data_IF_944017272809
#
_entry.id   IF_944017272809
#
_cell.length_a   1.000
_cell.length_b   1.000
_cell.length_c   1.000
_cell.angle_alpha   90.00
_cell.angle_beta   90.00
_cell.angle_gamma   90.00
#
_symmetry.space_group_name_H-M   'P 1'
#
loop_
_entity.id
_entity.type
_entity.pdbx_description
1 polymer ?
#
# COMPACT_ATOMS: atom_id res chain seq x y z
N UNK A 1 -59.48 -12.06 -3.61
CA UNK A 1 -59.18 -11.41 -2.53
C UNK A 1 -58.53 -9.82 -3.12
N UNK A 2 -58.79 -8.93 -3.13
CA UNK A 2 -58.66 -7.86 -1.72
C UNK A 2 -56.82 -7.41 -1.81
N UNK A 3 -56.68 -5.96 -2.02
CA UNK A 3 -56.92 -4.86 -1.66
C UNK A 3 -56.06 -3.77 -2.83
N UNK A 4 -56.84 -2.79 -3.12
CA UNK A 4 -56.12 -1.30 -3.16
C UNK A 4 -54.98 -1.25 -3.58
N UNK A 5 -54.50 0.00 -4.52
CA UNK A 5 -54.57 1.17 -4.82
C UNK A 5 -54.78 2.45 -3.87
N UNK A 6 -53.80 3.07 -4.22
CA UNK A 6 -53.85 4.83 -4.34
C UNK A 6 -52.95 5.20 -5.05
N UNK A 7 -53.21 6.28 -5.98
CA UNK A 7 -52.73 7.54 -6.45
C UNK A 7 -51.99 9.00 -5.29
N UNK A 8 -51.01 9.44 -5.46
CA UNK A 8 -51.49 10.94 -6.02
C UNK A 8 -50.83 11.88 -6.81
N UNK A 9 -50.80 12.87 -7.37
CA UNK A 9 -50.48 13.57 -8.13
C UNK A 9 -50.32 14.97 -7.42
N UNK A 10 -49.59 16.18 -7.67
CA UNK A 10 -49.78 17.51 -7.80
C UNK A 10 -48.47 18.16 -8.66
N UNK A 11 -49.02 19.32 -9.00
CA UNK A 11 -48.24 20.32 -10.32
C UNK A 11 -49.17 21.81 -9.69
N UNK A 12 -48.31 22.79 -9.92
CA UNK A 12 -48.72 23.81 -9.86
C UNK A 12 -47.15 24.98 -10.44
N UNK A 13 -47.65 25.24 -11.42
CA UNK A 13 -46.36 26.40 -11.99
C UNK A 13 -47.31 27.60 -11.20
N UNK A 14 -46.57 28.88 -11.06
CA UNK A 14 -46.80 30.10 -11.67
C UNK A 14 -45.97 31.21 -11.30
N UNK A 15 -45.99 31.96 -12.32
CA UNK A 15 -44.78 32.73 -13.22
C UNK A 15 -45.21 34.23 -13.36
N UNK A 16 -43.99 35.78 -13.48
CA UNK A 16 -44.38 36.80 -13.75
C UNK A 16 -45.12 37.84 -12.61
N UNK A 17 -44.31 38.98 -12.37
CA UNK A 17 -43.26 39.91 -13.78
C UNK A 17 -42.66 41.19 -12.85
N UNK A 18 -42.57 41.57 -13.24
CA UNK A 18 -41.64 43.00 -12.45
C UNK A 18 -42.53 44.32 -12.20
N UNK A 19 -42.24 45.17 -11.25
CA UNK A 19 -41.97 46.63 -11.39
C UNK A 19 -41.36 47.23 -10.40
N UNK A 20 -40.75 48.41 -11.01
CA UNK A 20 -40.35 49.62 -11.10
C UNK A 20 -40.08 50.67 -9.32
N UNK A 21 -39.32 51.43 -9.12
CA UNK A 21 -39.32 52.65 -8.58
C UNK A 21 -39.51 53.02 -7.28
N UNK A 22 -38.99 53.92 -6.35
CA UNK A 22 -38.32 55.22 -6.52
C UNK A 22 -37.52 55.65 -5.17
N UNK A 23 -36.86 56.56 -5.34
CA UNK A 23 -35.14 57.28 -4.73
C UNK A 23 -36.26 57.96 -3.78
N UNK A 24 -35.40 57.91 -2.36
CA UNK A 24 -34.84 59.45 -1.80
C UNK A 24 -33.63 59.28 -0.94
N UNK A 25 -33.05 60.22 -0.81
CA UNK A 25 -31.92 61.08 0.11
C UNK A 25 -32.10 61.14 1.00
N UNK A 26 -32.05 61.25 2.66
CA UNK A 26 -31.96 62.14 3.47
C UNK A 26 -31.05 62.16 4.44
N UNK A 27 -29.82 63.05 5.10
CA UNK A 27 -28.96 62.82 5.29
C UNK A 27 -28.73 63.27 7.14
N UNK A 28 -27.63 62.89 7.80
CA UNK A 28 -26.85 63.31 9.10
C UNK A 28 -27.87 62.77 9.98
N UNK A 29 -27.10 62.64 11.14
CA UNK A 29 -26.07 62.69 11.95
C UNK A 29 -25.47 61.62 12.23
N UNK A 30 -24.14 61.47 12.56
CA UNK A 30 -23.11 60.35 13.87
C UNK A 30 -23.63 60.26 15.12
N UNK A 31 -23.24 59.81 15.67
CA UNK A 31 -23.43 58.82 17.27
C UNK A 31 -22.38 57.73 17.31
N UNK A 32 -21.22 57.92 17.71
CA UNK A 32 -20.27 56.79 18.42
C UNK A 32 -20.85 56.18 19.46
N UNK A 33 -20.88 54.71 18.87
CA UNK A 33 -20.97 53.94 20.13
C UNK A 33 -20.16 52.53 19.58
N UNK A 34 -19.53 52.05 20.89
CA UNK A 34 -18.20 51.64 20.90
C UNK A 34 -18.55 50.42 20.16
N UNK A 35 -17.48 50.05 19.23
CA UNK A 35 -17.90 48.45 18.01
C UNK A 35 -16.96 48.00 19.30
N UNK A 36 -16.98 46.85 20.24
CA UNK A 36 -15.88 45.84 20.72
C UNK A 36 -15.48 45.04 19.76
N UNK A 37 -14.73 44.88 19.97
CA UNK A 37 -13.57 44.24 19.05
C UNK A 37 -13.88 42.79 19.30
N UNK A 38 -15.25 41.86 18.79
CA UNK A 38 -14.95 40.23 19.05
C UNK A 38 -14.07 39.77 17.59
N UNK A 39 -12.64 39.83 17.60
CA UNK A 39 -11.73 39.03 16.83
C UNK A 39 -12.01 37.67 17.50
N UNK A 40 -13.14 37.07 17.47
CA UNK A 40 -13.29 35.76 17.30
C UNK A 40 -12.05 35.43 15.98
N UNK A 41 -10.97 35.30 16.71
CA UNK A 41 -10.42 34.06 15.88
C UNK A 41 -10.80 32.79 15.65
N UNK A 42 -11.47 32.53 14.50
CA UNK A 42 -11.71 31.28 14.45
C UNK A 42 -10.19 30.45 14.01
N UNK A 43 -9.76 29.80 15.19
CA UNK A 43 -8.82 28.83 15.05
C UNK A 43 -9.78 27.56 14.61
N UNK A 44 -9.98 27.56 13.25
CA UNK A 44 -10.37 26.24 13.03
C UNK A 44 -9.23 25.64 13.54
N UNK A 45 -9.05 24.60 14.39
CA UNK A 45 -7.90 23.55 14.43
C UNK A 45 -8.97 22.53 13.97
N UNK A 46 -8.72 22.57 12.63
CA UNK A 46 -9.82 21.96 11.36
C UNK A 46 -8.62 20.43 11.40
N UNK A 47 -8.75 19.54 12.64
CA UNK A 47 -8.52 18.02 12.62
C UNK A 47 -9.23 17.46 11.57
N UNK A 48 -8.22 17.02 10.38
CA UNK A 48 -8.61 16.02 9.53
C UNK A 48 -9.45 14.28 10.05
N UNK A 49 -10.32 14.38 9.22
CA UNK A 49 -11.97 13.94 9.42
C UNK A 49 -11.22 12.48 9.89
N UNK A 50 -10.96 11.79 10.59
CA UNK A 50 -10.64 10.39 10.94
C UNK A 50 -12.20 9.36 10.91
N UNK A 51 -11.58 8.45 10.09
CA UNK A 51 -12.78 7.81 9.31
C UNK A 51 -12.15 6.18 10.02
N UNK A 52 -11.68 6.08 10.75
CA UNK A 52 -12.04 4.51 11.11
C UNK A 52 -12.09 4.71 12.75
N UNK A 53 -12.74 3.78 13.97
CA UNK A 53 -13.72 3.96 14.90
C UNK A 53 -12.39 3.11 15.96
N UNK A 54 -12.35 3.91 17.28
CA UNK A 54 -11.54 2.97 18.28
C UNK A 54 -10.07 3.14 18.29
N UNK A 55 -9.47 3.86 17.18
CA UNK A 55 -8.71 4.04 16.78
C UNK A 55 -7.29 3.54 17.77
N UNK A 56 -7.44 4.17 19.79
CA UNK A 56 -6.67 4.02 20.49
C UNK A 56 -6.56 2.46 21.49
N UNK A 57 -7.64 1.85 20.82
CA UNK A 57 -8.16 0.45 21.43
C UNK A 57 -9.06 0.50 23.00
N UNK A 58 -9.27 1.65 23.10
CA UNK A 58 -10.08 1.96 23.90
C UNK A 58 -11.22 1.17 24.78
N UNK A 59 -11.61 0.79 23.81
CA UNK A 59 -12.55 -0.23 23.88
C UNK A 59 -12.89 -1.52 23.48
N UNK A 60 -11.33 -2.05 23.31
CA UNK A 60 -10.86 -3.52 23.62
C UNK A 60 -10.27 -3.79 21.58
N UNK A 61 -11.40 -4.90 21.19
CA UNK A 61 -10.99 -4.87 19.75
C UNK A 61 -12.51 -4.74 19.14
N UNK A 62 -13.53 -4.22 19.78
CA UNK A 62 -14.87 -3.19 19.04
C UNK A 62 -14.56 -2.78 18.11
N UNK A 63 -15.46 -3.23 17.10
CA UNK A 63 -14.88 -2.86 15.23
C UNK A 63 -13.57 -3.50 14.50
N UNK A 64 -12.86 -3.84 15.41
CA UNK A 64 -11.63 -4.83 14.56
C UNK A 64 -12.01 -5.82 14.05
N UNK A 65 -11.34 -6.32 12.88
CA UNK A 65 -11.34 -7.45 12.04
C UNK A 65 -10.10 -8.33 12.56
N UNK A 66 -9.81 -9.53 13.09
CA UNK A 66 -8.67 -10.01 13.38
C UNK A 66 -8.22 -11.24 12.89
N UNK A 67 -6.98 -11.65 12.53
CA UNK A 67 -6.54 -13.16 11.87
C UNK A 67 -5.34 -13.68 12.20
N UNK A 68 -5.40 -14.81 12.74
CA UNK A 68 -4.36 -15.56 12.72
C UNK A 68 -3.66 -16.67 11.51
N UNK A 69 -2.69 -16.82 11.34
CA UNK A 69 -3.07 -17.76 10.51
C UNK A 69 -3.16 -19.11 11.47
N UNK A 70 -4.08 -20.56 10.82
CA UNK A 70 -3.78 -21.72 11.25
C UNK A 70 -2.83 -21.91 11.70
N UNK A 71 -2.13 -22.42 11.10
CA UNK A 71 -0.92 -22.99 11.79
C UNK A 71 0.06 -22.41 12.87
N UNK A 72 -0.26 -21.51 13.37
CA UNK A 72 0.08 -20.91 14.54
C UNK A 72 -0.31 -20.20 15.66
N UNK A 73 -2.18 -20.59 14.70
CA UNK A 73 -2.90 -19.81 15.92
C UNK A 73 -3.35 -20.10 17.36
N UNK A 74 -2.80 -20.84 17.72
CA UNK A 74 -2.83 -21.38 19.17
C UNK A 74 -1.72 -20.55 19.65
N UNK A 75 -0.47 -20.70 19.67
CA UNK A 75 0.79 -19.55 20.02
C UNK A 75 0.58 -17.51 19.76
N UNK A 76 -0.12 -17.70 18.62
CA UNK A 76 -0.20 -16.12 18.27
C UNK A 76 -1.01 -15.27 18.91
N UNK A 77 -0.44 -14.63 19.20
CA UNK A 77 -1.38 -13.31 20.34
C UNK A 77 -1.91 -12.04 18.90
N UNK A 78 -3.21 -11.72 19.64
CA UNK A 78 -3.96 -10.31 19.08
C UNK A 78 -4.56 -9.98 20.49
N UNK A 79 -4.16 -9.00 21.21
CA UNK A 79 -4.98 -9.04 22.49
C UNK A 79 -5.21 -7.16 22.77
N UNK A 80 -5.89 -6.61 23.45
CA UNK A 80 -5.53 -5.31 23.95
C UNK A 80 -5.05 -5.25 25.30
N UNK A 81 -4.11 -4.46 25.64
CA UNK A 81 -3.12 -4.39 26.74
C UNK A 81 -3.50 -2.94 27.74
N UNK A 82 -3.36 -2.59 28.70
CA UNK A 82 -3.85 -1.60 30.46
C UNK A 82 -2.53 -1.63 30.95
N UNK A 83 -1.57 -1.04 30.69
CA UNK A 83 -0.31 -1.59 31.71
C UNK A 83 0.91 -0.91 31.53
N UNK A 84 0.45 0.75 31.44
CA UNK A 84 1.23 2.01 31.33
C UNK A 84 1.94 2.10 29.54
N UNK A 85 1.71 1.19 29.17
CA UNK A 85 2.68 1.30 27.33
C UNK A 85 1.97 1.27 26.48
N UNK A 86 0.85 2.30 26.42
CA UNK A 86 0.05 2.74 25.77
C UNK A 86 0.76 4.11 25.04
N UNK A 87 0.71 4.53 23.82
CA UNK A 87 1.24 5.89 23.58
C UNK A 87 0.28 6.63 23.72
N UNK A 88 -0.48 6.67 23.58
CA UNK A 88 -1.52 7.51 24.38
C UNK A 88 -2.68 6.57 24.97
N UNK A 89 -3.37 7.38 25.51
CA UNK A 89 -4.51 6.82 26.10
C UNK A 89 -4.04 6.01 27.13
N UNK A 90 -4.70 4.73 27.78
CA UNK A 90 -4.59 3.77 28.46
C UNK A 90 -4.30 2.43 28.50
N UNK A 91 -4.79 2.14 27.34
CA UNK A 91 -4.75 0.78 26.28
C UNK A 91 -4.17 0.78 24.91
N UNK A 92 -3.32 0.02 24.75
CA UNK A 92 -2.68 -0.43 23.32
C UNK A 92 -3.30 -2.09 22.69
N UNK A 93 -2.72 -2.06 21.47
CA UNK A 93 -2.88 -3.10 20.92
C UNK A 93 -1.67 -4.26 21.22
N UNK A 94 -1.38 -5.24 21.54
CA UNK A 94 -0.22 -6.15 21.26
C UNK A 94 -0.49 -7.35 20.68
N UNK A 95 0.13 -7.21 19.96
CA UNK A 95 0.62 -8.86 18.94
C UNK A 95 1.42 -9.20 19.07
N UNK A 96 1.63 -10.74 18.96
CA UNK A 96 2.64 -12.21 19.19
C UNK A 96 2.63 -12.47 17.78
N UNK A 97 4.03 -12.87 16.89
CA UNK A 97 4.17 -13.56 16.16
C UNK A 97 4.71 -14.48 17.20
N UNK A 98 4.79 -16.06 17.06
CA UNK A 98 5.53 -16.76 18.08
C UNK A 98 6.48 -17.32 17.25
N UNK A 99 7.43 -18.00 17.93
CA UNK A 99 8.96 -18.64 17.46
C UNK A 99 8.50 -19.95 16.43
N UNK A 100 7.17 -20.92 16.86
CA UNK A 100 6.79 -21.33 16.08
C UNK A 100 6.48 -20.76 14.26
N UNK A 101 6.01 -19.85 14.35
CA UNK A 101 6.41 -18.78 12.71
C UNK A 101 8.03 -18.98 12.24
N UNK A 102 7.50 -19.61 11.01
CA UNK A 102 8.48 -19.73 10.19
C UNK A 102 8.65 -19.34 8.93
N UNK A 103 7.57 -19.02 8.07
CA UNK A 103 6.93 -18.77 7.11
C UNK A 103 6.15 -17.61 7.07
N UNK A 104 7.11 -16.48 6.39
CA UNK A 104 6.55 -15.21 6.20
C UNK A 104 5.23 -15.17 5.79
N UNK A 105 5.15 -15.81 4.09
CA UNK A 105 3.86 -15.84 3.64
C UNK A 105 2.76 -16.47 4.06
N UNK A 106 3.06 -16.95 5.44
CA UNK A 106 1.95 -18.81 5.72
C UNK A 106 1.32 -17.79 6.97
N UNK A 107 2.63 -17.56 7.89
CA UNK A 107 2.30 -17.89 9.48
C UNK A 107 2.29 -16.31 9.43
N UNK A 108 1.57 -15.30 9.88
CA UNK A 108 0.64 -14.20 10.35
C UNK A 108 0.08 -13.75 10.97
N UNK A 109 -0.18 -12.63 11.96
CA UNK A 109 -1.40 -11.82 12.25
C UNK A 109 -1.73 -10.92 11.14
N UNK A 110 -2.91 -10.33 11.99
CA UNK A 110 -3.15 -9.57 11.34
C UNK A 110 -4.71 -9.16 11.85
N UNK A 111 -5.11 -7.31 11.56
CA UNK A 111 -6.06 -6.92 12.79
C UNK A 111 -5.72 -5.72 11.69
N UNK A 112 -7.41 -5.47 11.55
CA UNK A 112 -8.15 -3.89 10.73
C UNK A 112 -9.16 -3.72 10.53
N UNK A 113 -9.43 -2.62 9.84
CA UNK A 113 -11.44 -2.13 9.81
C UNK A 113 -11.51 -2.18 8.27
N UNK A 114 -12.87 -2.23 7.88
CA UNK A 114 -13.11 -1.80 6.63
C UNK A 114 -13.75 -0.82 6.70
N UNK A 115 -13.59 0.49 5.84
CA UNK A 115 -14.00 1.69 5.74
C UNK A 115 -14.65 1.99 4.31
N UNK A 116 -15.17 2.60 4.48
CA UNK A 116 -16.27 2.97 3.46
C UNK A 116 -15.67 4.83 2.87
N UNK A 117 -14.82 4.39 1.91
CA UNK A 117 -14.00 5.64 1.74
C UNK A 117 -14.57 6.18 -0.10
N UNK A 118 -14.05 7.10 -0.29
CA UNK A 118 -14.43 8.03 -1.70
C UNK A 118 -13.26 7.88 -2.17
N UNK A 119 -13.22 7.53 -3.44
CA UNK A 119 -12.32 7.99 -4.72
C UNK A 119 -11.60 9.42 -4.91
N UNK A 120 -12.50 9.98 -4.15
CA UNK A 120 -12.48 11.35 -4.42
C UNK A 120 -11.62 12.49 -3.70
N UNK A 121 -11.32 11.50 -2.94
CA UNK A 121 -10.47 12.14 -1.21
C UNK A 121 -9.08 11.38 -1.04
N UNK A 122 -8.14 11.95 -0.84
CA UNK A 122 -6.86 11.85 -0.62
C UNK A 122 -6.96 11.20 0.81
N UNK A 123 -6.58 10.03 1.27
CA UNK A 123 -6.22 9.97 2.58
C UNK A 123 -4.69 9.74 3.39
N UNK A 124 -4.32 9.71 4.37
CA UNK A 124 -3.11 9.38 5.08
C UNK A 124 -3.93 8.14 6.04
N UNK A 125 -3.34 7.20 5.93
CA UNK A 125 -2.46 5.87 6.79
C UNK A 125 -1.54 6.78 7.85
N UNK A 126 -2.14 6.26 9.24
CA UNK A 126 -1.02 6.43 10.27
C UNK A 126 -1.20 5.78 11.40
N UNK A 127 0.34 4.79 11.97
CA UNK A 127 0.26 4.29 13.08
C UNK A 127 1.33 4.09 13.75
N UNK A 128 1.16 4.24 15.33
CA UNK A 128 2.29 3.99 16.08
C UNK A 128 2.91 2.36 16.35
N UNK A 129 4.00 2.50 16.29
CA UNK A 129 4.53 1.12 16.19
C UNK A 129 5.51 0.90 16.97
N UNK A 130 5.59 0.07 18.09
CA UNK A 130 6.98 0.05 19.21
C UNK A 130 7.04 -1.87 19.27
N UNK A 131 8.21 -2.04 18.92
CA UNK A 131 8.79 -3.04 19.22
C UNK A 131 8.85 -3.56 20.94
N UNK A 132 8.31 -4.72 21.21
CA UNK A 132 8.26 -4.99 22.31
C UNK A 132 9.27 -5.88 23.08
N UNK A 133 10.22 -6.44 22.10
CA UNK A 133 11.05 -7.72 22.60
C UNK A 133 12.36 -7.00 21.52
N UNK A 134 12.91 -5.82 21.59
CA UNK A 134 14.65 -5.99 20.89
C UNK A 134 15.34 -6.51 21.67
N UNK A 135 15.27 -6.52 22.53
CA UNK A 135 16.24 -7.93 22.78
C UNK A 135 16.83 -9.05 22.94
N UNK A 136 15.80 -10.30 21.69
CA UNK A 136 15.56 -10.65 21.25
C UNK A 136 16.68 -11.03 20.25
N UNK A 137 17.28 -12.19 19.52
CA UNK A 137 18.56 -12.08 18.34
C UNK A 137 18.10 -11.58 17.47
N UNK A 138 16.76 -11.31 16.81
CA UNK A 138 16.22 -10.98 15.22
C UNK A 138 16.71 -9.36 15.28
N UNK A 139 16.89 -9.48 14.31
CA UNK A 139 17.28 -7.75 13.82
C UNK A 139 16.40 -6.74 13.42
N UNK A 140 15.00 -6.72 14.01
CA UNK A 140 14.24 -5.90 13.55
C UNK A 140 12.43 -6.60 14.14
N UNK A 141 11.58 -5.70 14.12
CA UNK A 141 10.31 -6.56 13.66
C UNK A 141 10.11 -6.07 12.74
N UNK A 142 8.83 -6.88 11.47
CA UNK A 142 8.50 -6.75 10.31
C UNK A 142 7.06 -6.57 10.39
N UNK A 143 6.75 -5.39 9.84
CA UNK A 143 4.90 -4.85 10.26
C UNK A 143 4.53 -4.25 8.85
N UNK A 144 3.47 -5.00 8.24
CA UNK A 144 3.23 -4.58 6.84
C UNK A 144 1.66 -3.41 7.36
N UNK A 145 2.06 -2.28 6.66
CA UNK A 145 1.06 -1.72 6.78
C UNK A 145 0.16 -0.97 4.97
N UNK A 146 -1.08 -1.98 5.39
CA UNK A 146 -1.99 -1.42 3.82
C UNK A 146 -3.19 -1.03 3.64
N UNK A 147 -3.51 -0.86 3.00
CA UNK A 147 -5.15 -0.39 2.55
C UNK A 147 -5.58 -1.13 1.42
N UNK A 148 -6.17 -1.84 1.51
CA UNK A 148 -6.66 -3.12 0.42
C UNK A 148 -8.27 -2.54 -0.22
N UNK A 149 -8.25 -2.20 -1.59
CA UNK A 149 -9.22 -1.28 -2.40
C UNK A 149 -9.94 -2.42 -2.52
N UNK A 150 -11.69 -2.07 -3.25
CA UNK A 150 -12.53 -2.84 -3.24
C UNK A 150 -12.16 -3.87 -4.84
N UNK A 151 -11.38 -3.23 -5.75
CA UNK A 151 -11.09 -4.06 -6.48
C UNK A 151 -9.77 -5.18 -6.50
N UNK A 152 -9.36 -4.95 -5.30
CA UNK A 152 -8.54 -6.26 -4.77
C UNK A 152 -6.98 -5.26 -5.03
N UNK A 153 -6.47 -4.06 -5.45
CA UNK A 153 -5.13 -3.84 -5.23
C UNK A 153 -4.97 -3.25 -3.89
N UNK A 154 -3.46 -3.28 -4.14
CA UNK A 154 -3.32 -2.64 -2.23
C UNK A 154 -2.48 -1.16 -1.90
N UNK A 155 -2.77 -0.87 -1.27
CA UNK A 155 -1.75 0.91 -0.94
C UNK A 155 -1.11 0.67 0.03
N UNK A 156 0.33 0.87 0.18
CA UNK A 156 1.17 0.13 1.81
C UNK A 156 2.53 -0.12 1.50
N UNK A 157 3.05 -0.16 2.61
CA UNK A 157 4.14 -0.61 2.76
C UNK A 157 4.85 -2.10 3.92
N UNK A 158 5.52 -2.37 3.94
CA UNK A 158 6.38 -3.04 4.70
C UNK A 158 6.79 -2.04 5.11
N UNK A 159 7.32 -2.24 7.02
CA UNK A 159 8.04 -1.28 7.94
C UNK A 159 9.09 -1.91 8.89
N UNK A 160 10.07 -2.02 8.76
CA UNK A 160 11.17 -2.38 9.55
C UNK A 160 11.33 -1.58 10.94
N UNK A 161 11.48 -2.24 11.65
CA UNK A 161 11.69 -1.78 13.36
C UNK A 161 12.59 -2.02 13.99
N UNK A 162 13.39 -1.17 13.75
CA UNK A 162 15.16 -1.72 14.08
C UNK A 162 15.39 -1.40 15.32
N UNK A 163 14.53 -0.54 16.06
CA UNK A 163 15.07 -0.65 17.77
C UNK A 163 13.62 -0.79 18.71
N UNK A 164 13.39 -1.01 19.40
CA UNK A 164 12.13 -1.40 20.44
C UNK A 164 12.14 -0.47 21.49
N UNK A 165 13.00 0.76 21.23
CA UNK A 165 13.12 2.11 22.88
C UNK A 165 11.48 2.41 22.79
N UNK A 166 11.00 3.15 21.74
CA UNK A 166 10.03 4.14 21.66
C UNK A 166 9.15 3.78 20.12
N UNK A 167 7.86 4.03 20.85
CA UNK A 167 7.42 4.33 19.87
C UNK A 167 7.36 5.36 17.98
N UNK A 168 7.17 4.73 17.14
CA UNK A 168 8.02 5.31 15.95
C UNK A 168 6.29 5.13 15.08
N UNK A 169 6.22 6.61 14.46
CA UNK A 169 4.89 6.92 13.57
C UNK A 169 5.43 6.40 11.81
N UNK A 170 4.45 5.35 11.77
CA UNK A 170 4.58 4.99 10.83
C UNK A 170 3.45 5.74 9.89
N UNK A 171 3.37 6.13 8.40
CA UNK A 171 2.96 6.47 7.46
C UNK A 171 2.58 6.29 6.05
N UNK A 172 1.19 6.35 5.18
CA UNK A 172 1.79 6.55 3.98
C UNK A 172 0.25 7.34 3.62
N UNK A 173 0.72 7.78 2.09
CA UNK A 173 -0.83 8.65 1.69
C UNK A 173 -1.29 7.63 0.42
N UNK A 174 -2.44 7.48 -0.03
CA UNK A 174 -3.60 6.69 -0.97
C UNK A 174 -4.66 7.37 -1.25
N UNK A 175 -5.16 7.00 -2.40
CA UNK A 175 -6.02 7.58 -2.90
C UNK A 175 -6.99 6.14 -3.51
N UNK A 176 -7.90 5.88 -2.44
CA UNK A 176 -8.90 4.40 -2.98
C UNK A 176 -9.04 4.00 -5.01
N UNK A 177 -8.73 3.16 -5.32
CA UNK A 177 -9.23 3.26 -6.84
C UNK A 177 -10.58 2.86 -7.31
N UNK A 178 -11.53 3.11 -5.84
CA UNK A 178 -13.13 3.24 -6.29
C UNK A 178 -13.29 3.07 -4.83
N UNK A 179 -14.79 3.91 -4.91
CA UNK A 179 -15.18 4.59 -4.08
C UNK A 179 -15.64 3.05 -3.67
N UNK A 180 -15.82 3.42 -1.90
CA UNK A 180 -16.84 1.93 -1.24
C UNK A 180 -15.38 1.29 0.21
N UNK A 181 -15.59 0.31 -0.11
CA UNK A 181 -15.00 -0.60 1.46
C UNK A 181 -13.72 -0.71 1.04
N UNK A 182 -12.86 -0.43 1.52
CA UNK A 182 -11.05 -0.44 1.49
C UNK A 182 -10.71 -1.07 3.27
N UNK A 183 -10.44 -2.20 2.83
CA UNK A 183 -9.92 -2.84 3.97
C UNK A 183 -8.15 -2.48 4.88
N UNK A 184 -8.38 -0.98 5.79
CA UNK A 184 -7.19 -1.12 6.03
C UNK A 184 -6.79 -1.85 7.34
N UNK A 185 -5.14 -2.27 7.35
CA UNK A 185 -4.93 -3.09 8.37
C UNK A 185 -3.47 -3.31 8.33
N UNK A 186 -2.83 -3.99 9.76
CA UNK A 186 -1.97 -4.28 10.20
C UNK A 186 -1.25 -5.84 9.84
N UNK A 187 -0.52 -6.26 9.43
CA UNK A 187 0.26 -7.54 9.86
C UNK A 187 1.38 -7.63 10.25
N UNK A 188 1.44 -8.52 11.64
CA UNK A 188 3.02 -8.67 12.12
C UNK A 188 3.25 -9.98 10.55
N UNK A 189 5.16 -9.75 10.76
CA UNK A 189 5.29 -10.56 9.51
C UNK A 189 6.38 -11.62 10.02
N UNK A 190 7.01 -12.90 9.58
CA UNK A 190 7.96 -13.52 10.81
C UNK A 190 9.28 -13.02 9.88
N UNK A 191 10.43 -13.11 10.46
CA UNK A 191 11.58 -13.16 10.24
C UNK A 191 12.25 -14.79 9.63
N UNK A 192 12.90 -14.73 8.80
CA UNK A 192 13.47 -15.65 7.49
C UNK A 192 14.82 -16.73 8.44
N UNK A 193 15.03 -15.49 9.34
CA UNK A 193 16.09 -16.26 10.60
C UNK A 193 15.82 -15.35 12.15
N UNK A 194 16.10 -16.45 13.01
CA UNK A 194 15.70 -16.35 13.90
C UNK A 194 14.00 -16.64 14.23
N UNK A 195 13.89 -17.62 15.28
CA UNK A 195 12.48 -18.09 15.20
C UNK A 195 12.34 -17.91 16.82
N UNK A 196 12.45 -16.52 16.88
CA UNK A 196 11.60 -16.39 18.52
C UNK A 196 10.46 -15.30 18.14
N UNK A 197 9.43 -15.25 19.60
CA UNK A 197 8.56 -14.48 19.63
C UNK A 197 8.64 -12.83 18.90
N UNK A 198 8.02 -12.23 17.96
CA UNK A 198 7.95 -10.88 17.90
C UNK A 198 6.94 -10.60 18.46
N UNK A 199 7.28 -9.21 19.39
CA UNK A 199 6.11 -8.86 20.51
C UNK A 199 5.94 -7.43 19.76
N UNK A 200 4.69 -7.00 19.26
CA UNK A 200 4.75 -5.52 18.45
C UNK A 200 3.79 -4.65 19.59
N UNK A 201 3.48 -3.45 19.81
CA UNK A 201 2.91 -2.61 20.29
C UNK A 201 2.03 -1.82 19.46
N UNK A 202 1.21 -1.69 19.60
CA UNK A 202 0.38 -0.73 18.07
C UNK A 202 -0.81 -0.09 19.01
N UNK A 203 -0.47 1.17 18.38
CA UNK A 203 -1.49 2.45 18.95
C UNK A 203 -1.99 3.68 18.02
N UNK A 204 -2.55 4.26 17.94
CA UNK A 204 -3.07 5.08 17.20
C UNK A 204 -3.06 5.22 15.96
N UNK A 205 -4.14 3.77 15.33
CA UNK A 205 -4.09 3.52 14.37
C UNK A 205 -5.16 5.27 13.42
N UNK A 206 -4.66 5.04 12.56
CA UNK A 206 -5.76 6.48 11.95
C UNK A 206 -5.13 6.84 10.34
N UNK A 207 -6.79 6.32 9.85
CA UNK A 207 -7.12 7.10 8.52
C UNK A 207 -7.81 7.89 8.32
N UNK A 208 -7.36 9.27 7.99
CA UNK A 208 -7.51 10.90 7.94
C UNK A 208 -7.43 11.12 6.46
N UNK A 209 -8.97 11.64 6.48
CA UNK A 209 -9.08 12.68 5.28
C UNK A 209 -8.27 13.98 5.07
N UNK A 210 -7.15 13.87 3.82
CA UNK A 210 -5.69 14.91 3.56
C UNK A 210 -6.29 16.10 2.51
N UNK A 211 -7.46 16.08 2.14
CA UNK A 211 -7.83 16.94 0.72
C UNK A 211 -8.42 15.60 -0.11
N UNK A 212 -8.96 16.31 -1.36
CA UNK A 212 -9.38 16.12 -2.77
C UNK A 212 -8.27 15.57 -3.10
N UNK A 213 -8.67 14.04 -4.31
CA UNK A 213 -7.87 13.34 -4.88
C UNK A 213 -7.46 14.77 -6.15
N UNK A 214 -5.93 14.56 -6.23
CA UNK A 214 -5.25 15.42 -7.81
C UNK A 214 -5.56 14.30 -8.68
N UNK A 215 -6.16 14.79 -9.35
CA UNK A 215 -6.15 14.17 -11.05
C UNK A 215 -5.23 14.72 -11.96
N UNK A 216 -4.13 15.04 -11.78
CA UNK A 216 -3.45 15.48 -13.19
C UNK A 216 -4.16 15.04 -14.38
N UNK A 217 -3.38 16.06 -15.47
CA UNK A 217 -4.46 15.66 -16.87
C UNK A 217 -2.85 15.07 -17.54
N UNK A 218 -2.90 13.61 -17.73
CA UNK A 218 -1.79 13.04 -18.52
C UNK A 218 -2.30 13.19 -19.96
N UNK A 219 -1.24 14.05 -20.45
CA UNK A 219 -1.35 14.51 -22.00
C UNK A 219 -1.07 13.54 -23.24
N UNK A 220 -0.86 11.99 -22.71
CA UNK A 220 -0.56 10.92 -23.59
C UNK A 220 -1.95 10.56 -23.70
N UNK A 221 -2.43 9.63 -24.77
CA UNK A 221 -3.74 8.88 -24.99
C UNK A 221 -3.71 7.41 -23.74
N UNK A 222 -5.24 7.23 -23.69
CA UNK A 222 -5.11 5.91 -22.63
C UNK A 222 -4.64 4.69 -23.70
N UNK A 223 -4.52 3.67 -23.09
CA UNK A 223 -3.98 2.22 -23.66
C UNK A 223 -2.69 2.17 -24.36
N UNK A 224 -2.04 3.63 -24.16
CA UNK A 224 -0.86 3.13 -25.23
C UNK A 224 0.42 2.85 -23.72
N UNK A 225 0.93 1.55 -24.20
CA UNK A 225 2.18 1.10 -23.56
C UNK A 225 3.58 2.31 -23.19
N UNK A 226 3.50 2.51 -22.16
CA UNK A 226 4.59 3.58 -22.15
C UNK A 226 6.38 2.97 -21.40
N UNK A 227 6.13 2.04 -21.28
CA UNK A 227 7.76 1.15 -21.62
C UNK A 227 7.91 0.92 -23.03
N UNK A 228 9.50 1.16 -22.84
CA UNK A 228 10.33 0.95 -23.97
C UNK A 228 10.26 -0.06 -24.22
N UNK A 229 10.66 -1.13 -25.22
CA UNK A 229 11.24 -2.19 -25.65
C UNK A 229 10.73 -3.49 -24.31
N UNK A 230 9.37 -3.48 -24.71
CA UNK A 230 8.48 -4.25 -23.82
C UNK A 230 8.79 -5.76 -24.12
N UNK A 231 9.39 -6.36 -25.44
CA UNK A 231 9.32 -7.76 -25.65
C UNK A 231 10.88 -7.89 -25.89
N UNK A 232 11.43 -7.18 -25.03
CA UNK A 232 12.96 -7.06 -24.82
C UNK A 232 13.72 -7.44 -26.48
N UNK A 233 13.62 -7.52 -27.51
CA UNK A 233 14.09 -7.49 -28.64
C UNK A 233 15.33 -7.00 -28.92
N UNK A 234 15.22 -5.34 -28.70
CA UNK A 234 16.76 -4.51 -27.93
C UNK A 234 17.56 -4.77 -27.34
N UNK A 235 17.68 -6.19 -26.55
CA UNK A 235 17.88 -6.52 -25.55
C UNK A 235 17.87 -5.78 -24.31
N UNK A 236 18.51 -4.83 -23.37
CA UNK A 236 18.79 -4.32 -22.31
C UNK A 236 18.61 -2.88 -22.84
N UNK A 237 18.39 -2.67 -24.20
CA UNK A 237 17.93 -1.22 -24.24
C UNK A 237 17.05 -0.66 -23.78
N UNK A 238 16.82 0.81 -23.20
CA UNK A 238 16.02 1.13 -22.37
C UNK A 238 16.06 0.87 -21.04
N UNK A 239 16.43 -0.28 -20.25
CA UNK A 239 16.24 -1.11 -19.11
C UNK A 239 17.60 -0.71 -18.49
N UNK A 240 17.37 -0.18 -16.98
CA UNK A 240 18.35 -0.36 -16.25
C UNK A 240 18.77 -1.32 -15.31
N UNK A 241 19.74 -1.90 -14.97
CA UNK A 241 20.31 -2.69 -14.84
C UNK A 241 19.97 -2.85 -12.77
N UNK A 242 19.61 -2.96 -12.16
CA UNK A 242 19.49 -3.15 -10.62
C UNK A 242 19.69 -4.38 -9.81
N UNK A 243 20.46 -4.38 -8.57
CA UNK A 243 20.87 -5.56 -8.02
C UNK A 243 21.45 -4.82 -6.20
N UNK A 244 21.27 -6.18 -5.71
CA UNK A 244 22.25 -5.57 -4.61
C UNK A 244 22.81 -7.04 -3.97
N UNK A 245 24.26 -7.29 -3.77
CA UNK A 245 24.66 -7.89 -3.78
C UNK A 245 25.75 -7.84 -2.23
N UNK A 246 25.85 -7.70 -1.16
CA UNK A 246 26.04 -7.22 -0.07
C UNK A 246 27.19 -8.27 0.62
N UNK A 247 26.85 -9.87 0.10
CA UNK A 247 27.84 -10.38 0.45
C UNK A 247 28.46 -11.45 -0.78
N UNK A 248 29.00 -10.50 -1.95
CA UNK A 248 29.24 -10.90 -3.26
C UNK A 248 28.78 -12.14 -3.97
N UNK A 249 27.25 -12.54 -3.30
CA UNK A 249 26.73 -14.13 -4.17
C UNK A 249 27.39 -14.18 -5.49
N UNK A 250 28.03 -15.37 -6.09
CA UNK A 250 28.43 -15.28 -7.07
C UNK A 250 27.01 -16.25 -8.17
N UNK A 251 27.11 -15.84 -8.96
CA UNK A 251 25.42 -16.27 -10.17
C UNK A 251 24.12 -15.47 -9.92
N UNK A 252 24.34 -13.92 -9.52
CA UNK A 252 23.41 -12.76 -9.75
C UNK A 252 23.70 -12.62 -10.80
N UNK A 253 22.55 -13.36 -12.11
CA UNK A 253 22.64 -12.90 -12.95
C UNK A 253 21.32 -12.39 -13.51
N UNK A 254 21.54 -11.85 -14.61
CA UNK A 254 20.60 -10.81 -15.49
C UNK A 254 20.86 -11.07 -17.20
N UNK A 255 20.32 -11.52 -17.57
CA UNK A 255 20.59 -12.01 -19.17
C UNK A 255 19.27 -12.17 -19.99
N UNK A 256 19.29 -11.79 -21.70
CA UNK A 256 18.38 -11.61 -22.56
C UNK A 256 18.23 -13.27 -23.08
N UNK A 257 17.41 -13.91 -23.11
CA UNK A 257 17.26 -15.46 -23.72
C UNK A 257 16.21 -15.37 -24.47
N UNK A 258 17.39 -15.93 -25.64
CA UNK A 258 16.23 -15.86 -27.38
C UNK A 258 15.58 -17.64 -27.11
N UNK A 259 14.04 -17.63 -27.23
CA UNK A 259 13.98 -19.15 -27.56
C UNK A 259 12.57 -18.91 -28.24
N UNK A 260 12.58 -20.24 -29.82
CA UNK A 260 11.39 -19.73 -30.51
C UNK A 260 11.76 -18.44 -31.29
N UNK A 261 13.15 -17.28 -31.31
CA UNK A 261 12.72 -16.05 -32.11
C UNK A 261 11.81 -14.90 -30.50
N UNK A 262 11.66 -15.63 -29.70
CA UNK A 262 10.74 -14.67 -28.77
C UNK A 262 11.96 -14.06 -27.64
N UNK A 263 12.54 -12.77 -27.56
CA UNK A 263 13.43 -12.66 -26.44
C UNK A 263 12.46 -12.43 -25.17
N UNK A 264 12.95 -12.85 -24.00
CA UNK A 264 12.62 -12.53 -22.30
C UNK A 264 14.01 -11.98 -21.72
N UNK A 265 13.60 -11.29 -20.66
CA UNK A 265 14.50 -11.11 -19.60
C UNK A 265 14.67 -11.99 -18.94
N UNK A 266 15.92 -12.94 -18.53
CA UNK A 266 15.88 -13.97 -17.49
C UNK A 266 16.68 -13.59 -15.77
N UNK A 267 15.97 -13.64 -15.09
CA UNK A 267 16.68 -13.14 -13.78
C UNK A 267 17.44 -14.53 -13.02
N UNK A 268 18.36 -14.28 -12.28
CA UNK A 268 18.47 -15.41 -11.67
C UNK A 268 19.18 -15.69 -10.08
N UNK A 269 18.85 -16.04 -9.09
CA UNK A 269 19.42 -16.03 -7.50
C UNK A 269 20.10 -17.63 -7.95
N UNK A 270 21.05 -17.58 -6.97
CA UNK A 270 21.52 -19.04 -6.75
C UNK A 270 20.83 -19.83 -5.49
N UNK A 271 20.93 -20.57 -5.26
CA UNK A 271 20.12 -21.14 -4.00
C UNK A 271 21.53 -21.20 -2.77
N UNK A 272 20.78 -20.77 -1.58
CA UNK A 272 21.65 -20.90 -0.45
C UNK A 272 20.59 -20.51 0.82
N UNK A 273 19.87 -21.96 0.65
CA UNK A 273 18.71 -21.83 2.36
C UNK A 273 19.30 -22.13 3.51
N UNK A 274 20.57 -22.16 3.58
CA UNK A 274 21.15 -21.88 5.20
C UNK A 274 21.82 -20.79 5.32
N UNK A 275 21.76 -19.89 4.24
CA UNK A 275 23.09 -18.59 4.19
C UNK A 275 21.77 -17.71 4.94
N UNK A 276 22.61 -16.25 5.65
CA UNK A 276 22.34 -14.73 5.78
C UNK A 276 22.43 -14.30 4.48
N UNK A 277 23.27 -14.87 3.35
CA UNK A 277 24.19 -14.18 2.36
C UNK A 277 22.38 -13.71 1.28
N UNK A 278 21.67 -14.52 1.37
CA UNK A 278 20.26 -14.04 0.27
C UNK A 278 19.13 -12.97 1.11
N UNK A 279 19.12 -13.02 2.21
CA UNK A 279 18.31 -12.06 2.71
C UNK A 279 18.34 -10.48 2.10
N UNK A 280 19.27 -9.82 1.88
CA UNK A 280 19.67 -8.70 1.74
C UNK A 280 20.20 -8.90 -0.06
N UNK A 281 19.80 -10.06 -0.94
CA UNK A 281 20.44 -9.96 -2.08
C UNK A 281 19.01 -10.01 -3.35
N UNK A 282 19.40 -9.56 -4.19
CA UNK A 282 18.57 -9.08 -5.56
C UNK A 282 18.82 -8.77 -6.68
N UNK A 283 18.47 -9.44 -7.58
CA UNK A 283 18.81 -8.90 -8.57
C UNK A 283 17.68 -8.47 -9.82
N UNK A 284 17.40 -7.66 -10.31
CA UNK A 284 16.30 -7.10 -11.66
C UNK A 284 16.76 -6.07 -12.64
N UNK A 285 15.72 -5.43 -13.02
CA UNK A 285 15.76 -4.21 -13.88
C UNK A 285 14.18 -3.02 -13.64
N UNK A 286 14.68 -2.04 -14.00
CA UNK A 286 13.53 -1.10 -14.29
C UNK A 286 14.09 -0.30 -15.27
N UNK A 287 13.07 0.70 -15.86
CA UNK A 287 12.39 1.35 -16.46
C UNK A 287 11.91 3.05 -15.52
N UNK A 288 12.53 4.05 -16.11
CA UNK A 288 11.81 5.28 -15.21
C UNK A 288 10.42 5.85 -16.38
N UNK A 289 9.22 5.72 -15.72
CA UNK A 289 8.12 6.34 -16.70
C UNK A 289 7.59 7.36 -15.76
N UNK A 290 7.13 8.97 -16.07
CA UNK A 290 6.40 9.58 -15.84
C UNK A 290 4.94 9.12 -15.49
N UNK A 291 4.20 9.01 -14.43
CA UNK A 291 2.76 8.74 -14.22
C UNK A 291 2.23 10.02 -13.43
N UNK A 292 0.88 10.10 -13.51
CA UNK A 292 0.38 11.50 -13.41
C UNK A 292 -0.62 11.23 -12.23
N UNK A 293 -0.72 12.10 -11.14
CA UNK A 293 -1.72 12.36 -10.42
C UNK A 293 -3.10 11.55 -10.37
N UNK A 294 -3.90 10.52 -9.74
CA UNK A 294 -4.87 10.38 -9.66
C UNK A 294 -5.21 9.38 -11.19
N UNK A 295 -4.23 9.22 -11.58
CA UNK A 295 -4.37 8.38 -13.23
C UNK A 295 -3.94 6.98 -12.40
N UNK A 296 -5.43 5.97 -12.93
CA UNK A 296 -4.93 4.54 -12.93
C UNK A 296 -4.18 4.18 -14.32
N UNK A 297 -3.09 3.29 -13.68
CA UNK A 297 -2.73 2.38 -14.88
C UNK A 297 -2.39 0.81 -14.36
N UNK A 298 -2.76 0.38 -15.54
CA UNK A 298 -2.23 -1.31 -15.23
C UNK A 298 -1.23 -1.25 -15.90
N UNK A 299 -0.50 -1.92 -14.98
CA UNK A 299 0.80 -3.01 -15.26
C UNK A 299 0.76 -4.69 -15.52
N UNK A 300 1.42 -4.85 -16.80
CA UNK A 300 1.33 -6.08 -17.01
C UNK A 300 2.53 -7.11 -17.72
N UNK A 301 2.64 -7.77 -17.58
CA UNK A 301 3.90 -8.82 -17.37
C UNK A 301 3.51 -10.04 -17.85
N UNK A 302 4.51 -11.06 -18.61
CA UNK A 302 4.19 -12.40 -18.75
C UNK A 302 5.65 -13.46 -18.33
N UNK A 303 5.25 -14.09 -17.54
CA UNK A 303 6.08 -14.59 -16.42
C UNK A 303 6.19 -16.00 -16.95
N UNK A 304 7.21 -16.85 -17.26
CA UNK A 304 7.34 -18.19 -17.44
C UNK A 304 8.54 -18.64 -16.32
N UNK A 305 8.24 -19.80 -15.60
CA UNK A 305 9.29 -20.47 -14.67
C UNK A 305 10.10 -21.58 -15.54
N UNK A 306 11.52 -20.96 -15.20
CA UNK A 306 12.82 -22.26 -15.69
C UNK A 306 12.95 -22.61 -14.27
N UNK A 307 11.93 -23.38 -14.17
CA UNK A 307 12.59 -23.75 -12.55
C UNK A 307 12.38 -25.63 -12.95
N UNK A 308 13.27 -26.49 -12.68
CA UNK A 308 13.27 -28.03 -12.30
C UNK A 308 11.76 -28.66 -12.21
N UNK A 309 11.11 -29.33 -13.09
CA UNK A 309 9.75 -30.46 -12.68
C UNK A 309 10.24 -30.58 -11.47
N UNK A 310 9.38 -30.45 -10.57
CA UNK A 310 9.33 -31.37 -9.38
C UNK A 310 9.88 -31.05 -8.34
N UNK A 311 9.68 -29.47 -8.07
CA UNK A 311 10.35 -28.14 -7.72
C UNK A 311 9.03 -27.90 -6.34
N UNK A 312 9.00 -28.35 -4.56
CA UNK A 312 7.96 -28.33 -4.10
C UNK A 312 7.79 -27.06 -3.33
N UNK A 313 8.91 -25.84 -3.51
CA UNK A 313 8.73 -24.62 -2.93
C UNK A 313 8.12 -23.48 -3.81
N UNK A 314 7.61 -22.44 -3.24
CA UNK A 314 6.69 -21.33 -3.94
C UNK A 314 8.12 -20.56 -4.62
N UNK A 315 7.89 -19.83 -5.48
CA UNK A 315 8.59 -19.00 -6.35
C UNK A 315 8.20 -17.90 -6.03
N UNK A 316 8.75 -16.37 -5.83
CA UNK A 316 7.98 -14.69 -5.65
C UNK A 316 9.23 -14.32 -6.46
N UNK A 317 7.78 -13.54 -7.27
CA UNK A 317 8.71 -12.22 -8.20
C UNK A 317 8.03 -11.02 -7.87
N UNK A 318 8.53 -10.48 -8.07
CA UNK A 318 8.05 -8.77 -7.13
C UNK A 318 8.05 -7.55 -8.15
N UNK A 319 6.87 -6.97 -8.27
CA UNK A 319 6.70 -5.88 -9.37
C UNK A 319 5.90 -4.80 -8.45
N UNK A 320 6.42 -3.71 -9.05
CA UNK A 320 6.32 -2.44 -8.04
C UNK A 320 7.22 -0.97 -8.93
N UNK A 321 5.53 -0.19 -8.72
CA UNK A 321 6.13 1.47 -9.20
C UNK A 321 6.74 1.88 -8.14
N UNK A 322 7.64 2.85 -7.35
CA UNK A 322 8.14 3.30 -6.63
C UNK A 322 8.70 4.56 -7.20
N UNK A 323 8.74 5.68 -6.42
CA UNK A 323 9.26 6.84 -6.49
C UNK A 323 11.11 6.88 -5.78
N UNK A 324 12.24 6.82 -6.81
CA UNK A 324 13.23 7.13 -5.97
C UNK A 324 13.55 8.01 -5.31
N UNK A 325 13.93 7.98 -4.10
CA UNK A 325 14.24 9.03 -3.15
C UNK A 325 15.01 10.09 -3.38
N UNK A 326 14.34 11.70 -3.70
CA UNK A 326 14.72 12.44 -3.74
C UNK A 326 14.30 13.61 -2.51
N UNK A 327 13.02 13.10 -2.15
CA UNK A 327 12.99 13.72 -0.51
C UNK A 327 11.93 12.25 -0.58
N UNK A 328 11.82 12.20 1.10
CA UNK A 328 10.81 11.46 1.97
C UNK A 328 9.67 11.96 2.63
N UNK A 329 8.44 10.88 2.29
CA UNK A 329 8.73 9.42 1.93
C UNK A 329 8.72 9.07 0.70
N UNK A 330 9.38 7.81 0.93
CA UNK A 330 9.00 6.68 -0.17
C UNK A 330 7.52 6.42 -0.64
N UNK A 331 7.17 6.70 -1.71
CA UNK A 331 5.12 6.25 -1.87
C UNK A 331 6.06 4.59 -2.66
N UNK A 332 5.47 4.05 -2.57
CA UNK A 332 4.72 2.74 -3.04
C UNK A 332 3.88 2.08 -3.84
N UNK A 333 2.98 2.17 -4.58
CA UNK A 333 2.28 2.32 -5.63
C UNK A 333 1.31 1.20 -5.98
N UNK A 334 2.65 0.09 -6.06
CA UNK A 334 1.71 -1.38 -6.66
C UNK A 334 2.90 -2.54 -6.20
N UNK A 335 2.28 -4.04 -6.36
CA UNK A 335 2.45 -5.41 -5.30
C UNK A 335 3.96 -5.25 -4.75
N UNK A 336 4.06 -5.88 -3.74
CA UNK A 336 5.49 -6.53 -3.44
C UNK A 336 5.35 -8.40 -3.94
N UNK A 337 4.50 -8.74 -3.80
CA UNK A 337 5.07 -10.76 -4.24
C UNK A 337 4.13 -10.79 -5.43
N UNK A 338 4.39 -11.19 -6.53
CA UNK A 338 3.56 -12.21 -7.38
C UNK A 338 4.15 -14.15 -7.29
N UNK A 339 3.30 -14.69 -6.37
CA UNK A 339 3.70 -15.49 -5.97
C UNK A 339 2.83 -17.25 -7.12
N UNK A 340 3.65 -17.95 -7.63
CA UNK A 340 3.57 -19.38 -8.41
C UNK A 340 4.16 -20.32 -7.70
N UNK A 341 3.61 -21.44 -7.73
CA UNK A 341 4.51 -23.19 -7.70
C UNK A 341 4.73 -23.89 -8.57
N UNK A 342 3.75 -23.25 -10.05
CA UNK A 342 3.63 -24.46 -10.88
C UNK A 342 4.47 -23.84 -12.06
N UNK A 343 4.98 -24.17 -12.61
CA UNK A 343 6.03 -24.44 -13.78
C UNK A 343 4.95 -23.66 -15.58
N UNK A 344 4.44 -22.81 -15.20
CA UNK A 344 3.36 -22.94 -16.33
C UNK A 344 3.43 -21.14 -16.43
N UNK A 345 2.83 -20.73 -17.80
CA UNK A 345 2.46 -19.39 -18.15
C UNK A 345 2.20 -18.55 -17.55
N UNK A 346 2.23 -17.23 -17.28
CA UNK A 346 1.21 -16.63 -15.65
C UNK A 346 1.29 -15.33 -16.54
N UNK A 347 0.00 -14.92 -16.06
CA UNK A 347 -0.03 -13.44 -16.85
C UNK A 347 -0.66 -12.32 -15.35
N UNK A 348 0.57 -11.56 -15.39
CA UNK A 348 0.23 -10.79 -14.21
C UNK A 348 -0.70 -9.62 -14.55
N UNK A 349 -1.32 -9.18 -13.88
CA UNK A 349 -1.82 -7.38 -13.73
C UNK A 349 -2.36 -7.15 -12.78
N UNK A 350 -1.81 -5.84 -12.60
CA UNK A 350 -2.36 -4.91 -11.65
C UNK A 350 -2.09 -3.48 -11.78
N UNK A 351 -3.31 -2.89 -11.08
CA UNK A 351 -3.87 -1.54 -11.30
C UNK A 351 -3.14 -0.65 -10.09
N UNK A 352 -2.53 0.55 -10.74
CA UNK A 352 -1.66 1.15 -9.71
C UNK A 352 -2.12 2.73 -9.69
N UNK A 353 -2.04 3.75 -9.20
CA UNK A 353 -2.74 4.45 -9.17
C UNK A 353 -1.80 5.92 -8.05
N UNK A 354 -1.34 6.66 -9.06
CA UNK A 354 0.37 7.56 -8.36
C UNK A 354 -0.06 8.56 -7.08
N UNK A 355 -0.28 9.14 -6.53
CA UNK A 355 -0.65 10.27 -5.58
C UNK A 355 0.03 11.45 -5.95
N UNK A 356 0.96 11.09 -6.81
CA UNK A 356 2.11 12.15 -7.34
C UNK A 356 2.54 12.33 -8.57
N UNK A 357 2.36 13.29 -9.76
CA UNK A 357 2.65 13.31 -10.93
C UNK A 357 4.62 13.30 -11.11
N UNK A 358 5.20 12.65 -11.19
CA UNK A 358 6.46 11.94 -11.32
C UNK A 358 7.02 10.96 -11.83
N UNK A 359 8.10 10.83 -11.71
CA UNK A 359 9.14 9.69 -12.05
C UNK A 359 9.00 8.68 -11.55
N UNK A 360 8.57 7.55 -11.96
CA UNK A 360 8.14 6.10 -11.06
C UNK A 360 9.47 5.44 -11.64
N UNK A 361 10.19 4.61 -10.87
CA UNK A 361 10.93 3.45 -11.12
C UNK A 361 9.62 1.79 -11.44
N UNK A 362 9.19 1.36 -12.20
CA UNK A 362 8.77 0.53 -12.99
C UNK A 362 9.51 -0.75 -12.68
N UNK A 363 9.63 -1.27 -11.95
CA UNK A 363 10.76 -2.62 -11.63
C UNK A 363 10.21 -3.83 -11.76
N UNK A 364 10.64 -4.95 -11.91
CA UNK A 364 11.12 -6.05 -11.45
C UNK A 364 11.91 -7.14 -11.29
N UNK A 365 12.01 -7.54 -9.70
CA UNK A 365 13.31 -8.37 -9.01
C UNK A 365 12.44 -9.52 -8.72
N UNK A 366 13.89 -10.50 -8.11
CA UNK A 366 13.53 -11.48 -7.89
C UNK A 366 14.08 -10.70 -6.61
N UNK A 367 13.64 -11.39 -5.20
CA UNK A 367 14.42 -11.05 -3.82
C UNK A 367 14.92 -12.52 -2.89
N UNK A 368 15.71 -12.34 -2.87
CA UNK A 368 16.29 -13.87 -2.11
C UNK A 368 15.63 -14.50 -0.72
N UNK A 369 15.63 -13.14 -0.12
CA UNK A 369 14.65 -12.83 1.13
C UNK A 369 13.05 -13.13 0.57
N UNK A 370 12.19 -12.68 -0.29
CA UNK A 370 11.12 -13.49 -0.71
C UNK A 370 11.22 -14.95 -1.32
N UNK A 371 12.33 -15.31 -1.01
CA UNK A 371 12.07 -16.92 -1.79
C UNK A 371 12.87 -18.13 -0.97
N UNK A 372 13.07 -17.00 0.35
CA UNK A 372 13.74 -18.21 1.56
C UNK A 372 15.01 -18.93 1.13
N UNK A 373 15.90 -18.22 -0.02
CA UNK A 373 17.06 -18.38 0.01
C UNK A 373 17.10 -19.63 -1.12
N UNK A 374 16.01 -19.88 -1.53
CA UNK A 374 16.21 -21.53 -2.58
C UNK A 374 16.45 -20.62 -3.96
N UNK A 375 16.96 -21.50 -4.52
CA UNK A 375 17.34 -21.14 -5.74
C UNK A 375 16.01 -20.36 -7.03
N UNK A 376 16.36 -19.17 -8.01
CA UNK A 376 15.25 -18.64 -8.62
C UNK A 376 15.96 -18.80 -10.11
N UNK A 377 15.42 -19.03 -10.85
CA UNK A 377 15.31 -18.82 -12.40
C UNK A 377 14.17 -18.75 -13.07
N UNK A 378 13.57 -17.21 -13.40
CA UNK A 378 12.07 -16.55 -14.23
C UNK A 378 12.85 -15.86 -15.24
N UNK A 379 11.87 -16.15 -16.19
CA UNK A 379 11.86 -15.45 -17.49
C UNK A 379 10.65 -14.27 -17.35
N UNK A 380 10.81 -12.93 -17.79
CA UNK A 380 9.34 -12.18 -17.40
C UNK A 380 9.88 -11.35 -19.03
N UNK A 381 8.75 -11.47 -19.94
CA UNK A 381 8.48 -10.44 -20.70
C UNK A 381 7.02 -10.06 -21.36
N UNK A 382 7.13 -8.97 -22.22
CA UNK A 382 5.49 -8.46 -22.52
C UNK A 382 5.30 -7.49 -21.27
N UNK A 383 6.52 -6.95 -20.67
CA UNK A 383 6.40 -5.67 -19.56
C UNK A 383 5.38 -4.42 -20.11
N UNK A 384 4.31 -4.36 -19.91
CA UNK A 384 4.27 -2.79 -20.34
C UNK A 384 3.11 -2.44 -19.09
N UNK A 385 3.17 -0.68 -19.32
CA UNK A 385 2.27 -0.30 -18.25
C UNK A 385 1.46 0.64 -19.10
N UNK A 386 -0.03 1.06 -18.75
CA UNK A 386 -0.72 1.61 -19.57
C UNK A 386 -1.56 2.15 -18.69
N UNK A 387 -2.08 3.50 -19.03
CA UNK A 387 -3.31 4.14 -18.81
C UNK A 387 -4.88 3.48 -19.13
N UNK A 388 -5.53 3.32 -17.59
CA UNK A 388 -6.99 2.99 -18.12
C UNK A 388 -7.95 3.99 -18.02
N UNK A 389 -8.88 3.81 -18.78
CA UNK A 389 -9.84 5.08 -18.33
C UNK A 389 -11.19 4.24 -17.54
#
# INVERSE_FOLDING_TARGET
>A
MKTKILFLVWLLLFSFSCDNDDISNEQLEEQDDEVIDNDEDDDDNNESPIQNLNIGFEEGLLHWKTYKAPSIANDAIIRVDENGNAKSGKKHLFLRLPASAKINTADYVHIGQHLELDKTKRYKYSVWLKWANPENELPNAIVSIWARNPDGTYSGKDVWIDNGKDYQLHSFEFTPTATGKVFCYISLLTHQKGFYNTDVLVDDFKVEVIGDAVVDTDPRPANINLLKNSSFSDGFDFWNSTHNNPTNVDGLNKFIVEENGNKSVQLELPGAPNSTDLNYTWTGIYQNVKLYAGNTYQLQARIDRVVPSGTDYYTILNFYAYKPPTTTPKAWLGSIDYRFNIAELHDYSEMITPTETTMYHISTRVFGWGNDGNPVTIRVDDLTIKRVE
#
